data_IF_566818706592
#
_entry.id   IF_566818706592
#
_cell.length_a   1.000
_cell.length_b   1.000
_cell.length_c   1.000
_cell.angle_alpha   90.00
_cell.angle_beta   90.00
_cell.angle_gamma   90.00
#
_symmetry.space_group_name_H-M   'P 1'
#
loop_
_entity.id
_entity.type
_entity.pdbx_description
1 polymer ?
#
# COMPACT_ATOMS: atom_id res chain seq x y z
N UNK A 1 -4.32 -12.54 18.69
CA UNK A 1 -4.02 -13.10 16.97
C UNK A 1 -3.93 -11.69 16.65
N UNK A 2 -2.53 -11.58 15.77
CA UNK A 2 -2.26 -10.04 15.42
C UNK A 2 -3.13 -10.20 13.81
N UNK A 3 -3.47 -9.02 13.55
CA UNK A 3 -4.14 -8.99 12.12
C UNK A 3 -2.98 -9.02 11.11
N UNK A 4 -3.30 -10.67 10.58
CA UNK A 4 -2.10 -10.68 8.88
C UNK A 4 -3.70 -10.22 8.29
N UNK A 5 -2.89 -9.83 6.49
CA UNK A 5 -3.37 -10.25 5.65
C UNK A 5 -4.17 -11.85 5.32
N UNK A 6 -5.33 -11.19 4.23
CA UNK A 6 -5.57 -12.77 3.64
C UNK A 6 -4.83 -13.86 3.85
N UNK A 7 -4.87 -15.08 4.70
CA UNK A 7 -4.38 -16.51 4.65
C UNK A 7 -3.75 -16.63 3.43
N UNK A 8 -2.03 -16.41 3.48
CA UNK A 8 -1.54 -16.80 2.14
C UNK A 8 -1.50 -15.38 1.12
N UNK A 9 -1.64 -14.24 1.12
CA UNK A 9 -1.39 -13.41 0.42
C UNK A 9 -0.34 -12.94 0.51
N UNK A 10 0.41 -12.39 -0.75
CA UNK A 10 2.05 -12.15 -1.08
C UNK A 10 1.69 -11.28 -1.77
N UNK A 11 2.86 -10.71 -2.52
CA UNK A 11 3.23 -9.36 -2.69
C UNK A 11 2.41 -9.24 -4.35
N UNK A 12 2.04 -10.45 -4.94
CA UNK A 12 1.27 -10.59 -6.45
C UNK A 12 -0.41 -10.37 -6.19
N UNK A 13 -0.60 -11.08 -5.27
CA UNK A 13 -2.39 -10.73 -4.59
C UNK A 13 -2.94 -9.29 -4.40
N UNK A 14 -1.41 -8.38 -3.59
CA UNK A 14 -1.85 -7.38 -3.91
C UNK A 14 -1.50 -6.68 -5.05
N UNK A 15 -0.80 -6.71 -6.03
CA UNK A 15 -0.85 -5.84 -7.12
C UNK A 15 -1.89 -6.05 -7.73
N UNK A 16 -2.37 -7.61 -7.90
CA UNK A 16 -3.55 -7.69 -8.55
C UNK A 16 -5.14 -7.24 -8.10
N UNK A 17 -4.81 -6.74 -6.58
CA UNK A 17 -6.13 -6.05 -5.98
C UNK A 17 -6.29 -4.74 -6.14
N UNK A 18 -4.76 -4.11 -6.71
CA UNK A 18 -4.92 -2.61 -6.61
C UNK A 18 -5.68 -2.58 -8.02
N UNK A 19 -5.04 -3.72 -8.78
CA UNK A 19 -5.34 -3.35 -10.56
C UNK A 19 -6.72 -3.35 -10.55
N UNK A 20 -7.49 -4.76 -10.31
CA UNK A 20 -8.88 -4.31 -9.96
C UNK A 20 -9.68 -3.69 -9.70
N UNK A 21 -8.87 -2.82 -8.65
CA UNK A 21 -9.92 -1.47 -8.19
C UNK A 21 -9.40 -0.31 -9.25
N UNK A 22 -8.38 -0.44 -9.30
CA UNK A 22 -7.60 0.88 -9.64
C UNK A 22 -7.96 1.68 -11.60
N UNK A 23 -8.68 2.98 -11.85
CA UNK A 23 -8.81 3.15 -12.71
C UNK A 23 -7.86 4.13 -13.88
N UNK A 24 -8.23 3.94 -15.01
CA UNK A 24 -7.44 5.24 -16.12
C UNK A 24 -5.72 5.25 -15.65
N UNK A 25 -5.76 6.77 -15.68
CA UNK A 25 -4.03 7.00 -15.21
C UNK A 25 -3.77 6.42 -14.26
N UNK A 26 -4.29 6.11 -13.10
CA UNK A 26 -3.93 5.42 -11.80
C UNK A 26 -3.43 3.79 -12.15
N UNK A 27 -4.44 2.82 -13.34
CA UNK A 27 -4.24 1.37 -13.12
C UNK A 27 -2.47 1.51 -14.08
N UNK A 28 -2.95 2.78 -15.17
CA UNK A 28 -1.67 2.89 -16.45
C UNK A 28 0.01 2.54 -15.33
N UNK A 29 -0.42 3.76 -14.33
CA UNK A 29 1.02 4.07 -13.86
C UNK A 29 1.29 3.07 -13.00
N UNK A 30 0.03 2.08 -12.26
CA UNK A 30 0.66 0.81 -11.57
C UNK A 30 1.13 -0.78 -12.37
N UNK A 31 0.72 -0.57 -13.50
CA UNK A 31 0.99 -1.81 -14.37
C UNK A 31 2.28 -1.07 -14.74
N UNK A 32 2.87 0.22 -15.25
CA UNK A 32 4.18 1.05 -16.00
C UNK A 32 5.15 0.27 -14.53
N UNK A 33 5.08 0.95 -13.29
CA UNK A 33 5.83 0.89 -12.22
C UNK A 33 6.13 -0.35 -11.71
N UNK A 34 4.91 -1.33 -11.60
CA UNK A 34 5.08 -2.80 -11.61
C UNK A 34 5.98 -3.59 -12.25
N UNK A 35 5.69 -3.13 -13.64
CA UNK A 35 6.44 -3.79 -14.45
C UNK A 35 7.85 -3.29 -14.96
N UNK A 36 8.72 -2.48 -15.05
CA UNK A 36 9.44 -1.96 -14.33
C UNK A 36 10.31 -2.14 -12.95
N UNK A 37 9.41 -2.60 -11.90
CA UNK A 37 9.90 -2.94 -10.51
C UNK A 37 10.38 -4.51 -11.33
N UNK A 38 9.58 -5.37 -11.69
CA UNK A 38 9.85 -6.62 -12.11
C UNK A 38 11.02 -7.33 -12.60
N UNK A 39 11.61 -6.39 -13.12
CA UNK A 39 13.15 -6.33 -13.46
C UNK A 39 13.90 -6.05 -12.94
N UNK A 40 14.02 -5.57 -11.35
CA UNK A 40 14.98 -5.25 -10.86
C UNK A 40 14.83 -6.26 -9.05
N UNK A 41 16.43 -6.46 -8.90
CA UNK A 41 16.78 -7.62 -8.28
C UNK A 41 16.76 -6.69 -6.63
N UNK A 42 17.38 -4.75 -6.47
CA UNK A 42 17.87 -4.02 -5.59
C UNK A 42 17.06 -2.76 -5.61
N UNK A 43 16.34 -1.90 -4.63
CA UNK A 43 16.15 -0.82 -4.46
C UNK A 43 17.12 0.24 -5.09
N UNK A 44 18.31 -0.02 -4.62
CA UNK A 44 19.23 0.65 -5.11
C UNK A 44 19.35 1.12 -6.88
N UNK A 45 19.34 -0.17 -7.45
CA UNK A 45 19.31 0.12 -9.05
C UNK A 45 17.77 0.42 -9.41
N UNK A 46 17.13 0.00 -8.86
CA UNK A 46 15.50 0.52 -8.95
C UNK A 46 14.56 1.77 -8.94
N UNK A 47 15.69 2.61 -8.23
CA UNK A 47 15.30 3.86 -8.37
C UNK A 47 15.18 5.03 -9.84
N UNK A 48 15.92 4.42 -10.56
CA UNK A 48 16.04 5.30 -11.95
C UNK A 48 14.97 4.80 -12.81
N UNK A 49 14.95 3.30 -12.84
CA UNK A 49 13.70 2.84 -13.86
C UNK A 49 12.37 3.12 -13.18
N UNK A 50 11.98 3.02 -11.98
CA UNK A 50 10.82 3.60 -11.09
C UNK A 50 10.26 4.88 -11.22
N UNK A 51 11.57 6.15 -11.21
CA UNK A 51 11.09 7.33 -12.10
C UNK A 51 10.59 7.26 -13.59
N UNK A 52 11.71 6.61 -14.32
CA UNK A 52 11.01 6.91 -15.71
C UNK A 52 9.68 5.87 -16.22
N UNK A 53 9.23 5.02 -15.01
CA UNK A 53 7.95 4.37 -15.16
C UNK A 53 6.88 5.26 -14.83
N UNK A 54 6.79 6.31 -14.00
CA UNK A 54 6.01 6.67 -13.05
C UNK A 54 6.10 8.48 -13.96
N UNK A 55 7.13 8.85 -14.47
CA UNK A 55 6.93 10.05 -15.20
C UNK A 55 6.32 10.81 -16.14
N UNK A 56 4.88 9.58 -17.03
CA UNK A 56 4.31 9.92 -17.83
C UNK A 56 2.88 9.83 -16.97
N UNK A 57 2.73 9.72 -15.89
CA UNK A 57 1.60 9.69 -15.12
C UNK A 57 1.81 11.14 -14.31
N UNK A 58 3.13 11.09 -13.93
CA UNK A 58 3.29 12.39 -12.67
C UNK A 58 2.73 13.75 -13.26
N UNK A 59 1.58 14.22 -12.18
CA UNK A 59 1.56 15.53 -12.47
C UNK A 59 2.22 16.80 -11.78
N UNK A 60 2.98 16.50 -10.55
CA UNK A 60 4.18 17.49 -9.49
C UNK A 60 5.03 17.52 -10.87
N UNK A 61 5.67 16.50 -11.29
CA UNK A 61 6.98 16.73 -12.32
C UNK A 61 8.10 16.90 -11.31
N UNK A 62 9.01 16.57 -12.18
CA UNK A 62 10.57 16.68 -11.31
C UNK A 62 10.71 17.82 -10.55
N UNK A 63 10.41 19.40 -11.49
CA UNK A 63 10.21 20.48 -10.50
C UNK A 63 9.50 20.39 -9.31
N UNK A 64 9.34 19.78 -8.34
CA UNK A 64 8.72 19.96 -7.35
C UNK A 64 7.92 21.11 -6.43
N UNK A 65 9.08 22.24 -6.92
CA UNK A 65 8.65 23.53 -6.24
C UNK A 65 7.41 24.54 -7.46
N UNK A 66 7.57 24.06 -8.57
CA UNK A 66 7.19 24.84 -9.94
C UNK A 66 5.79 23.48 -10.71
N UNK A 67 4.91 23.21 -9.83
CA UNK A 67 4.31 21.76 -10.60
C UNK A 67 2.97 22.51 -11.91
N UNK A 68 2.92 21.42 -12.44
CA UNK A 68 2.01 21.65 -13.75
C UNK A 68 0.69 22.36 -13.39
N UNK A 69 -0.26 22.69 -14.09
CA UNK A 69 -1.30 22.85 -14.07
C UNK A 69 -2.48 21.97 -13.65
N UNK A 70 -1.57 20.94 -13.99
CA UNK A 70 -2.62 19.77 -13.94
C UNK A 70 -2.47 18.73 -11.89
N UNK A 71 -1.16 19.40 -11.71
CA UNK A 71 -1.01 18.98 -10.29
C UNK A 71 -2.20 18.91 -9.35
N UNK A 72 -2.21 17.55 -8.19
CA UNK A 72 -2.72 18.17 -7.29
C UNK A 72 -4.57 17.60 -7.76
N UNK A 73 -4.91 18.08 -8.98
CA UNK A 73 -5.87 17.45 -10.11
C UNK A 73 -6.37 16.30 -10.64
N UNK A 74 -7.85 15.83 -9.73
CA UNK A 74 -8.30 15.25 -10.48
C UNK A 74 -8.40 14.49 -12.03
N UNK A 75 -7.45 13.20 -12.00
CA UNK A 75 -6.96 12.82 -13.49
C UNK A 75 -7.38 11.71 -13.68
N UNK A 76 -8.30 11.54 -15.12
CA UNK A 76 -8.38 10.22 -15.68
C UNK A 76 -6.86 9.81 -16.75
N UNK A 77 -5.94 11.07 -16.99
CA UNK A 77 -4.86 10.63 -17.37
C UNK A 77 -3.65 10.32 -16.63
N UNK A 78 -3.54 10.87 -15.47
CA UNK A 78 -2.48 10.64 -14.56
C UNK A 78 -2.78 10.24 -12.82
N UNK A 79 -1.29 9.58 -11.93
CA UNK A 79 -1.70 9.35 -11.41
C UNK A 79 -0.70 9.93 -9.88
N UNK A 80 -1.18 9.67 -8.83
CA UNK A 80 -0.28 10.05 -7.73
C UNK A 80 0.76 9.37 -7.75
N UNK A 81 1.97 9.67 -7.44
CA UNK A 81 3.25 8.97 -8.05
C UNK A 81 3.39 7.49 -6.60
N UNK A 82 2.79 8.31 -5.31
CA UNK A 82 3.15 7.49 -4.24
C UNK A 82 3.04 6.22 -3.94
N UNK A 83 1.41 5.87 -4.65
CA UNK A 83 1.09 4.20 -4.84
C UNK A 83 1.17 3.34 -5.25
N UNK A 84 1.80 3.85 -6.70
CA UNK A 84 2.42 3.48 -7.78
C UNK A 84 3.69 2.89 -7.41
N UNK A 85 4.56 3.79 -6.89
CA UNK A 85 5.68 3.49 -6.48
C UNK A 85 6.31 2.75 -5.18
N UNK A 86 5.40 2.94 -4.06
CA UNK A 86 5.09 1.98 -2.86
C UNK A 86 4.61 0.62 -3.37
N UNK A 87 3.99 0.48 -4.36
CA UNK A 87 3.87 -0.90 -4.96
C UNK A 87 5.10 -1.42 -5.86
N UNK A 88 5.90 -1.04 -6.31
CA UNK A 88 7.26 -0.92 -6.99
C UNK A 88 8.08 -1.48 -5.87
N UNK A 89 8.13 -0.47 -5.00
CA UNK A 89 9.12 -0.99 -3.98
C UNK A 89 8.51 -2.32 -3.46
N UNK A 90 7.60 -2.35 -2.71
CA UNK A 90 7.12 -3.83 -2.65
C UNK A 90 7.28 -5.08 -3.58
N UNK A 91 7.33 -4.74 -5.08
CA UNK A 91 7.60 -5.92 -5.66
C UNK A 91 9.20 -6.08 -5.42
N UNK A 92 10.20 -5.10 -6.05
CA UNK A 92 11.48 -5.01 -5.71
C UNK A 92 12.23 -5.88 -4.17
N UNK A 93 11.48 -5.44 -3.00
CA UNK A 93 11.47 -5.97 -1.67
C UNK A 93 11.28 -6.96 -1.89
N UNK A 94 9.84 -8.01 -2.72
CA UNK A 94 9.67 -9.00 -2.49
C UNK A 94 8.83 -9.12 -0.96
N UNK A 95 8.13 -8.18 -0.87
CA UNK A 95 7.41 -7.99 0.03
C UNK A 95 8.13 -8.00 1.62
N UNK A 96 9.47 -7.91 1.54
CA UNK A 96 10.53 -7.66 2.74
C UNK A 96 10.43 -6.18 3.20
N UNK A 97 10.14 -6.21 4.75
CA UNK A 97 9.33 -4.60 4.87
C UNK A 97 10.57 -3.76 4.94
N UNK A 98 11.90 -4.18 5.25
CA UNK A 98 13.27 -3.40 5.43
C UNK A 98 13.42 -3.21 4.21
N UNK A 99 13.76 -3.95 2.69
CA UNK A 99 13.38 -3.71 1.80
C UNK A 99 12.93 -2.62 1.46
N UNK A 100 11.63 -2.84 1.30
CA UNK A 100 10.70 -1.55 0.99
C UNK A 100 10.48 -0.51 1.58
N UNK A 101 10.73 -0.75 2.46
CA UNK A 101 10.83 0.44 3.11
C UNK A 101 12.05 1.74 2.63
N UNK A 102 13.00 0.89 2.76
CA UNK A 102 13.83 1.01 2.69
C UNK A 102 14.34 2.05 0.98
N UNK A 103 13.77 1.56 0.29
CA UNK A 103 13.59 1.56 -1.12
C UNK A 103 12.84 2.85 -1.15
N UNK A 104 11.34 2.46 -0.53
CA UNK A 104 10.42 3.70 -0.62
C UNK A 104 11.01 5.00 0.00
N UNK A 105 12.15 5.34 1.09
CA UNK A 105 12.85 6.64 1.79
C UNK A 105 13.25 6.95 0.78
N UNK A 106 14.50 5.84 0.29
CA UNK A 106 15.57 6.42 -0.53
C UNK A 106 14.98 6.68 -1.67
N UNK A 107 13.79 6.40 -2.48
CA UNK A 107 13.51 7.15 -3.88
C UNK A 107 13.15 8.28 -3.79
N UNK A 108 13.17 9.04 -2.80
CA UNK A 108 12.88 10.60 -2.37
C UNK A 108 11.76 10.83 -3.05
N UNK A 109 11.77 12.49 -2.67
CA UNK A 109 10.33 13.53 -3.31
C UNK A 109 9.33 13.14 -1.84
N UNK A 110 8.10 12.66 -2.18
CA UNK A 110 7.02 12.29 -1.24
C UNK A 110 7.27 11.02 -0.44
N UNK A 111 8.80 11.10 0.10
CA UNK A 111 8.95 9.84 0.98
C UNK A 111 8.68 9.38 2.09
N UNK A 112 8.20 10.07 2.91
CA UNK A 112 7.19 9.96 3.42
C UNK A 112 5.99 9.17 3.41
N UNK A 113 5.31 9.61 2.52
CA UNK A 113 3.79 8.75 1.96
C UNK A 113 4.18 7.44 1.42
N UNK A 114 5.25 7.47 0.24
CA UNK A 114 5.28 6.71 -0.44
C UNK A 114 6.11 5.71 1.03
N UNK A 115 6.70 5.87 1.73
CA UNK A 115 7.36 4.49 2.53
C UNK A 115 6.36 4.32 3.89
N UNK A 116 5.51 4.88 3.93
CA UNK A 116 4.28 4.81 4.80
C UNK A 116 3.32 3.75 4.07
N UNK A 117 3.54 3.77 2.67
CA UNK A 117 2.49 2.55 2.27
C UNK A 117 3.04 1.49 1.84
N UNK A 118 4.33 1.69 1.26
CA UNK A 118 5.23 0.46 1.50
C UNK A 118 5.21 -0.80 2.78
N UNK A 119 5.70 0.38 3.49
CA UNK A 119 5.70 -0.36 5.29
C UNK A 119 4.67 -1.02 5.41
N UNK A 120 3.66 -0.27 5.51
CA UNK A 120 1.81 -0.63 5.63
C UNK A 120 1.31 -2.40 5.25
N UNK A 121 2.14 -1.70 3.90
CA UNK A 121 1.65 -3.29 3.15
C UNK A 121 2.45 -4.16 3.31
N UNK A 122 3.98 -4.00 3.14
CA UNK A 122 4.74 -5.14 3.96
C UNK A 122 4.23 -5.74 5.13
N UNK A 123 4.07 -4.83 6.10
CA UNK A 123 3.76 -4.93 7.74
C UNK A 123 2.79 -5.77 7.42
N UNK A 124 1.57 -5.76 7.20
CA UNK A 124 0.16 -6.57 7.06
C UNK A 124 0.25 -8.15 6.06
N UNK A 125 1.28 -8.00 5.29
CA UNK A 125 1.92 -9.28 4.68
C UNK A 125 2.38 -10.26 5.73
N UNK A 126 3.36 -9.55 6.30
CA UNK A 126 4.86 -9.95 7.16
C UNK A 126 4.27 -10.29 8.51
N UNK A 127 2.71 -9.23 8.89
CA UNK A 127 2.69 -9.20 10.46
C UNK A 127 3.81 -8.91 11.41
N UNK A 128 3.28 -8.25 12.58
CA UNK A 128 4.36 -7.52 13.20
C UNK A 128 5.40 -8.04 13.59
N UNK A 129 5.61 -9.08 13.43
CA UNK A 129 7.69 -9.67 13.53
C UNK A 129 7.96 -9.22 12.00
N UNK A 130 7.75 -8.96 11.03
CA UNK A 130 8.33 -8.14 9.86
C UNK A 130 8.48 -6.67 10.15
N UNK A 131 7.93 -6.07 11.20
CA UNK A 131 8.54 -4.59 11.62
C UNK A 131 9.98 -4.78 11.86
N UNK A 132 10.76 -4.56 11.68
CA UNK A 132 12.45 -4.22 12.97
C UNK A 132 11.73 -3.41 14.60
N UNK A 133 12.31 -4.61 15.12
CA UNK A 133 12.00 -3.92 16.70
C UNK A 133 12.75 -2.32 16.58
N UNK A 134 13.88 -2.18 16.24
CA UNK A 134 15.07 -1.37 16.32
C UNK A 134 13.96 0.25 16.07
N UNK A 135 13.55 0.00 15.12
CA UNK A 135 12.42 0.88 14.20
C UNK A 135 11.29 1.12 15.20
N UNK A 136 10.94 0.66 15.31
CA UNK A 136 9.38 1.00 15.97
C UNK A 136 9.97 1.54 17.36
N UNK A 137 10.63 0.44 18.19
CA UNK A 137 11.24 0.94 19.64
C UNK A 137 11.64 2.88 19.31
N UNK A 138 12.78 2.88 18.26
CA UNK A 138 13.17 4.26 18.34
C UNK A 138 12.14 5.19 17.61
N UNK A 139 11.64 4.83 17.12
CA UNK A 139 10.16 5.68 16.49
C UNK A 139 9.07 6.11 17.98
N UNK A 140 8.77 5.27 18.66
CA UNK A 140 7.56 5.36 19.69
C UNK A 140 8.49 5.99 20.85
N UNK A 141 9.64 5.81 20.65
CA UNK A 141 10.89 6.90 21.75
C UNK A 141 10.75 8.50 21.56
N UNK A 142 10.35 8.72 20.32
CA UNK A 142 10.96 9.74 19.45
C UNK A 142 9.45 10.41 19.41
N UNK A 143 8.48 9.77 19.06
CA UNK A 143 7.14 10.45 19.11
C UNK A 143 6.75 10.40 20.15
N UNK A 144 7.35 9.51 21.79
CA UNK A 144 5.82 9.28 22.53
C UNK A 144 4.90 8.86 22.52
N UNK A 145 4.66 7.81 21.61
CA UNK A 145 3.50 7.45 21.30
C UNK A 145 3.52 5.81 21.21
N UNK A 146 2.66 4.83 21.59
CA UNK A 146 2.48 3.70 21.66
C UNK A 146 1.70 3.42 20.27
N UNK A 147 2.71 2.58 20.02
CA UNK A 147 2.48 2.06 18.21
C UNK A 147 1.11 1.25 18.01
N UNK A 148 1.49 0.23 18.98
CA UNK A 148 0.47 -0.79 18.93
C UNK A 148 -0.90 -0.92 19.43
N UNK A 149 -1.39 -0.02 20.47
CA UNK A 149 -2.64 0.55 21.17
C UNK A 149 -3.27 0.73 20.03
N UNK A 150 -3.43 1.76 19.21
CA UNK A 150 -4.32 2.26 17.93
C UNK A 150 -4.35 0.85 17.09
N UNK A 151 -3.69 -0.60 17.04
CA UNK A 151 -3.63 -0.99 15.85
C UNK A 151 -4.80 -2.48 16.24
N UNK A 152 -4.54 -2.41 17.98
CA UNK A 152 -5.17 -3.27 18.82
C UNK A 152 -6.64 -2.94 18.83
N UNK A 153 -6.81 -1.12 18.90
CA UNK A 153 -8.11 -1.47 19.20
C UNK A 153 -8.78 -1.24 17.69
N UNK A 154 -8.04 -0.99 16.38
CA UNK A 154 -8.59 -0.83 15.35
C UNK A 154 -8.85 -2.26 14.21
N UNK A 155 -7.94 -3.66 14.94
CA UNK A 155 -8.57 -5.17 15.04
C UNK A 155 -9.96 -5.09 15.80
N UNK A 156 -10.13 -4.95 17.01
CA UNK A 156 -10.86 -5.13 17.79
C UNK A 156 -12.57 -4.26 17.29
N UNK A 157 -12.17 -3.21 16.49
CA UNK A 157 -13.24 -2.60 16.09
C UNK A 157 -13.49 -3.57 14.60
N UNK A 158 -12.65 -3.64 13.90
CA UNK A 158 -13.17 -4.78 12.67
C UNK A 158 -13.37 -5.92 12.70
N UNK A 159 -13.47 -6.70 14.09
CA UNK A 159 -13.84 -7.57 14.53
C UNK A 159 -15.41 -7.63 14.58
N UNK A 160 -15.25 -6.44 15.94
CA UNK A 160 -16.90 -6.22 15.84
C UNK A 160 -18.39 -5.98 14.89
N UNK A 161 -17.15 -4.97 13.73
CA UNK A 161 -17.91 -4.82 12.49
C UNK A 161 -18.21 -6.17 11.56
N UNK A 162 -17.10 -6.74 11.02
CA UNK A 162 -17.28 -8.07 11.09
C UNK A 162 -18.50 -8.95 11.31
N UNK A 163 -18.69 -9.47 12.38
CA UNK A 163 -19.54 -10.45 13.15
C UNK A 163 -20.91 -9.58 12.99
N UNK A 164 -21.20 -8.50 13.41
CA UNK A 164 -22.20 -7.36 12.88
C UNK A 164 -23.13 -7.91 11.67
N UNK A 165 -21.88 -7.29 10.53
CA UNK A 165 -22.49 -7.63 9.22
C UNK A 165 -22.89 -9.25 8.92
N UNK A 166 -21.91 -9.83 9.16
CA UNK A 166 -22.10 -11.33 9.24
C UNK A 166 -23.41 -11.93 9.57
N UNK A 167 -23.60 -11.39 10.59
CA UNK A 167 -25.13 -12.06 11.09
C UNK A 167 -26.45 -10.96 10.37
N UNK A 168 -26.06 -9.81 9.97
CA UNK A 168 -27.26 -9.07 9.07
C UNK A 168 -27.67 -9.93 7.91
N UNK A 169 -26.26 -10.41 7.20
CA UNK A 169 -26.15 -10.75 5.95
C UNK A 169 -26.74 -12.12 6.20
N UNK A 170 -26.71 -12.89 7.32
CA UNK A 170 -27.18 -14.17 7.29
C UNK A 170 -28.84 -14.41 7.74
N UNK A 171 -28.98 -13.44 7.96
CA UNK A 171 -30.59 -12.87 8.79
C UNK A 171 -31.25 -12.81 7.23
N UNK A 172 -30.63 -11.46 6.53
CA UNK A 172 -30.81 -11.58 4.90
C UNK A 172 -31.28 -12.80 4.38
N UNK A 173 -30.10 -13.71 3.84
CA UNK A 173 -30.46 -14.88 3.75
C UNK A 173 -31.07 -15.80 4.06
N UNK A 174 -31.86 -15.80 5.07
CA UNK A 174 -32.48 -16.37 5.88
C UNK A 174 -33.85 -15.83 5.23
N UNK A 175 -34.61 -14.71 5.87
CA UNK A 175 -35.53 -14.11 4.89
C UNK A 175 -35.65 -14.22 3.90
N UNK A 176 -34.85 -13.99 2.79
CA UNK A 176 -35.10 -14.07 1.51
C UNK A 176 -35.55 -15.66 0.89
N UNK A 177 -34.85 -16.99 1.57
CA UNK A 177 -35.39 -18.23 1.46
C UNK A 177 -36.81 -18.77 1.97
N UNK A 178 -37.39 -17.69 3.00
CA UNK A 178 -38.67 -17.94 3.14
C UNK A 178 -39.57 -17.55 2.26
N UNK A 179 -38.93 -16.48 1.18
CA UNK A 179 -40.02 -16.43 0.38
C UNK A 179 -40.27 -16.42 -0.65
N UNK A 180 -39.00 -17.96 -0.74
CA UNK A 180 -39.12 -18.88 -1.96
C UNK A 180 -39.86 -20.05 -1.78
N UNK A 181 -39.69 -20.42 -0.41
CA UNK A 181 -41.15 -21.34 0.15
C UNK A 181 -42.62 -20.82 -0.03
#
# INVERSE_FOLDING_TARGET
MLFRSTPGAGVDSVVDACLGLARDGTRAAIEAVVGAARAEQDWRTAIVPLRQAIAPFDTVGEEYRSPGLGARRPSRLHSIEELPIALGMLVVGKGDFRESVLGAVNYGRDADSTATMAGSIAGALGGASAVPEEWSTAVARASQLDLAEPARILAEVAREVFERDSARFSLRSTRFRELES
#
